data_IF_357550477189
#
_entry.id   IF_357550477189
#
_cell.length_a   1.000
_cell.length_b   1.000
_cell.length_c   1.000
_cell.angle_alpha   90.00
_cell.angle_beta   90.00
_cell.angle_gamma   90.00
#
_symmetry.space_group_name_H-M   'P 1'
#
loop_
_entity.id
_entity.type
_entity.pdbx_description
1 polymer ?
#
# COMPACT_ATOMS: atom_id res chain seq x y z
N UNK A 1 65.30 25.90 18.76
CA UNK A 1 65.90 25.85 17.53
C UNK A 1 64.83 26.13 16.87
N UNK A 2 64.59 27.09 16.05
CA UNK A 2 64.69 27.86 15.24
C UNK A 2 64.46 27.20 13.61
N UNK A 3 63.16 28.26 13.44
CA UNK A 3 63.28 28.36 11.47
C UNK A 3 62.42 27.12 10.90
N UNK A 4 61.47 27.81 9.82
CA UNK A 4 61.31 28.92 9.05
C UNK A 4 60.15 28.37 8.19
N UNK A 5 59.47 29.67 7.90
CA UNK A 5 58.10 29.63 6.86
C UNK A 5 58.79 30.05 5.61
N UNK A 6 58.59 30.09 4.76
CA UNK A 6 58.58 30.91 3.40
C UNK A 6 56.91 31.35 3.41
N UNK A 7 56.52 32.69 3.54
CA UNK A 7 55.69 33.12 2.42
C UNK A 7 55.49 33.48 1.17
N UNK A 8 54.09 33.43 0.90
CA UNK A 8 53.56 33.79 -0.23
C UNK A 8 53.44 33.40 -1.58
N UNK A 9 51.94 33.87 -1.73
CA UNK A 9 51.10 34.07 -2.89
C UNK A 9 49.47 34.04 -2.99
N UNK A 10 49.09 35.11 -3.06
CA UNK A 10 47.89 35.38 -3.15
C UNK A 10 47.37 35.09 -4.49
N UNK A 11 46.63 34.85 -4.92
CA UNK A 11 45.57 34.51 -6.60
C UNK A 11 44.44 34.43 -5.53
N UNK A 12 43.60 35.89 -6.46
CA UNK A 12 42.46 36.35 -6.62
C UNK A 12 41.36 34.93 -7.01
N UNK A 13 40.33 34.63 -5.84
CA UNK A 13 39.55 33.76 -6.46
C UNK A 13 38.46 34.65 -7.44
N UNK A 14 37.97 34.32 -8.59
CA UNK A 14 36.96 34.55 -9.32
C UNK A 14 35.53 33.97 -8.46
N UNK A 15 34.43 34.94 -8.55
CA UNK A 15 33.31 35.16 -7.66
C UNK A 15 32.59 34.31 -9.26
N UNK A 16 32.23 33.05 -9.25
CA UNK A 16 31.12 32.89 -10.18
C UNK A 16 30.00 31.85 -8.93
N UNK A 17 28.85 32.78 -8.84
CA UNK A 17 28.02 32.29 -8.22
C UNK A 17 27.15 31.39 -8.58
N UNK A 18 27.08 30.42 -8.36
CA UNK A 18 26.00 29.03 -8.48
C UNK A 18 25.18 29.68 -7.61
N UNK A 19 24.05 30.03 -8.22
CA UNK A 19 22.52 30.74 -7.68
C UNK A 19 21.60 29.25 -7.27
N UNK A 20 21.69 28.98 -6.06
CA UNK A 20 21.25 28.07 -5.76
C UNK A 20 19.45 27.89 -5.38
N UNK A 21 19.28 29.32 -5.52
CA UNK A 21 17.70 29.35 -5.73
C UNK A 21 16.91 29.27 -6.94
N UNK A 22 17.46 28.40 -7.88
CA UNK A 22 16.45 27.86 -9.03
C UNK A 22 16.03 26.71 -9.17
N UNK A 23 15.99 25.74 -8.67
CA UNK A 23 15.40 24.22 -7.92
C UNK A 23 14.39 24.58 -7.36
N UNK A 24 13.37 25.43 -7.14
CA UNK A 24 12.19 25.40 -6.92
C UNK A 24 11.08 25.22 -7.94
N UNK A 25 11.47 24.09 -8.83
CA UNK A 25 10.94 24.18 -10.07
C UNK A 25 9.05 23.88 -9.16
N UNK A 26 7.98 24.74 -9.34
CA UNK A 26 6.81 24.43 -8.87
C UNK A 26 6.24 23.59 -9.36
N UNK A 27 5.89 22.85 -8.03
CA UNK A 27 5.19 21.75 -8.34
C UNK A 27 3.67 22.24 -8.13
N UNK A 28 2.96 22.03 -10.08
CA UNK A 28 1.63 22.39 -10.28
C UNK A 28 1.15 21.43 -9.00
N UNK A 29 -0.11 21.46 -8.39
CA UNK A 29 -1.05 21.03 -7.75
C UNK A 29 -0.91 19.80 -8.41
N UNK A 30 -0.47 18.63 -8.01
CA UNK A 30 -0.70 17.36 -9.07
C UNK A 30 -2.38 17.03 -8.31
N UNK A 31 -2.94 17.34 -9.52
CA UNK A 31 -4.54 16.16 -9.43
C UNK A 31 -4.27 15.38 -9.58
N UNK A 32 -5.36 14.44 -8.48
CA UNK A 32 -5.60 13.36 -8.27
C UNK A 32 -5.53 12.22 -9.51
N UNK A 33 -5.07 10.96 -10.04
CA UNK A 33 -4.75 10.34 -10.95
C UNK A 33 -6.54 9.89 -11.62
N UNK A 34 -7.26 9.93 -10.32
CA UNK A 34 -8.39 9.22 -10.97
C UNK A 34 -9.29 10.95 -10.73
N UNK A 35 -10.32 10.38 -11.40
CA UNK A 35 -11.64 11.41 -11.60
C UNK A 35 -12.97 10.60 -11.09
N UNK A 36 -13.81 11.44 -11.68
CA UNK A 36 -15.38 10.81 -11.37
C UNK A 36 -15.52 10.01 -12.29
N UNK A 37 -14.78 9.76 -13.56
CA UNK A 37 -15.33 8.85 -14.75
C UNK A 37 -14.69 7.21 -14.16
N UNK A 38 -14.00 7.16 -13.58
CA UNK A 38 -13.38 6.17 -13.16
C UNK A 38 -14.34 4.87 -12.28
N UNK A 39 -15.10 5.80 -11.24
CA UNK A 39 -16.06 5.49 -10.63
C UNK A 39 -17.64 5.35 -11.33
N UNK A 40 -18.00 6.14 -12.33
CA UNK A 40 -19.06 6.03 -13.18
C UNK A 40 -18.37 4.53 -14.09
N UNK A 41 -17.48 4.34 -14.55
CA UNK A 41 -17.39 2.89 -15.24
C UNK A 41 -17.74 1.96 -14.47
N UNK A 42 -17.09 1.53 -13.18
CA UNK A 42 -17.38 1.07 -12.27
C UNK A 42 -18.83 0.29 -12.02
N UNK A 43 -19.16 1.85 -11.70
CA UNK A 43 -20.57 1.37 -11.96
C UNK A 43 -21.69 0.70 -13.29
N UNK A 44 -21.01 1.19 -14.05
CA UNK A 44 -21.70 0.60 -15.11
C UNK A 44 -20.91 -0.97 -15.48
N UNK A 45 -20.66 -0.71 -15.23
CA UNK A 45 -19.69 -2.05 -15.15
C UNK A 45 -20.42 -3.45 -13.93
N UNK A 46 -21.06 -2.38 -12.93
CA UNK A 46 -21.48 -3.45 -11.94
C UNK A 46 -23.17 -4.14 -13.05
N UNK A 47 -23.88 -2.83 -13.22
CA UNK A 47 -24.66 -3.16 -13.35
C UNK A 47 -24.74 -4.23 -14.97
N UNK A 48 -23.84 -4.43 -15.77
CA UNK A 48 -23.72 -4.85 -17.23
C UNK A 48 -22.42 -6.21 -17.01
N UNK A 49 -22.27 -6.70 -15.71
CA UNK A 49 -21.39 -7.06 -15.78
C UNK A 49 -21.27 -8.91 -16.87
N UNK A 50 -20.71 -8.86 -17.55
CA UNK A 50 -20.95 -9.68 -18.17
C UNK A 50 -19.31 -9.53 -19.71
N UNK A 51 -19.16 -10.31 -20.61
CA UNK A 51 -17.89 -10.34 -21.18
C UNK A 51 -17.96 -9.17 -22.52
N UNK A 52 -19.30 -9.94 -23.09
CA UNK A 52 -19.83 -8.98 -24.11
C UNK A 52 -19.59 -7.52 -24.03
N UNK A 53 -20.37 -6.63 -22.88
CA UNK A 53 -20.08 -5.58 -22.09
C UNK A 53 -18.76 -5.08 -22.44
N UNK A 54 -18.19 -6.04 -21.65
CA UNK A 54 -16.64 -5.20 -21.35
C UNK A 54 -15.72 -5.08 -22.65
N UNK A 55 -15.93 -6.12 -23.74
CA UNK A 55 -15.04 -6.08 -24.93
C UNK A 55 -15.92 -4.58 -25.53
N UNK A 56 -17.38 -4.60 -25.51
CA UNK A 56 -17.59 -3.70 -26.31
C UNK A 56 -16.93 -2.13 -25.57
N UNK A 57 -16.58 -2.34 -24.15
CA UNK A 57 -16.20 -0.57 -23.33
C UNK A 57 -14.86 -0.84 -23.07
N UNK A 58 -14.16 -2.09 -23.54
CA UNK A 58 -12.57 -2.14 -23.65
C UNK A 58 -12.15 -1.28 -23.43
N UNK A 59 -12.22 0.36 -24.65
CA UNK A 59 -11.66 1.34 -24.82
C UNK A 59 -11.24 2.06 -23.55
N UNK A 60 -13.02 2.17 -22.97
CA UNK A 60 -13.31 2.91 -21.42
C UNK A 60 -13.01 2.86 -20.69
N UNK A 61 -12.46 1.33 -20.55
CA UNK A 61 -12.18 0.96 -19.43
C UNK A 61 -10.14 1.26 -19.32
N UNK A 62 -9.89 1.18 -20.55
CA UNK A 62 -8.56 1.68 -20.59
C UNK A 62 -8.49 2.83 -20.07
N UNK A 63 -8.79 3.74 -21.15
CA UNK A 63 -9.02 5.31 -20.37
C UNK A 63 -9.16 5.67 -19.15
N UNK A 64 -10.43 5.40 -18.56
CA UNK A 64 -11.12 5.82 -17.35
C UNK A 64 -10.26 4.76 -16.16
N UNK A 65 -10.04 3.76 -16.61
CA UNK A 65 -9.47 2.79 -15.19
C UNK A 65 -8.17 2.62 -15.47
N UNK A 66 -7.35 2.36 -16.34
CA UNK A 66 -6.41 1.47 -16.31
C UNK A 66 -5.35 2.63 -16.75
N UNK A 67 -5.37 3.48 -17.41
CA UNK A 67 -4.06 4.52 -17.38
C UNK A 67 -4.26 5.32 -16.12
N UNK A 68 -5.23 5.62 -15.63
CA UNK A 68 -5.14 6.31 -14.34
C UNK A 68 -4.71 5.82 -13.16
N UNK A 69 -4.92 4.73 -12.95
CA UNK A 69 -4.10 3.29 -11.74
C UNK A 69 -2.84 3.02 -12.30
N UNK A 70 -2.17 2.75 -13.51
CA UNK A 70 -0.55 2.85 -13.84
C UNK A 70 -0.26 4.42 -13.75
N UNK A 71 -0.85 5.50 -14.16
CA UNK A 71 -0.17 6.57 -13.49
C UNK A 71 -0.12 6.78 -12.14
N UNK A 72 -0.67 6.34 -11.22
CA UNK A 72 -0.92 6.43 -9.96
C UNK A 72 0.37 5.60 -9.06
N UNK A 73 0.11 4.29 -9.85
CA UNK A 73 1.69 3.49 -9.37
C UNK A 73 2.46 4.39 -10.08
N UNK A 74 2.61 4.92 -10.56
CA UNK A 74 4.60 5.30 -11.32
C UNK A 74 4.30 6.80 -10.49
N UNK A 75 3.72 7.65 -10.10
CA UNK A 75 3.54 8.53 -9.02
C UNK A 75 4.12 7.80 -7.81
N UNK A 76 3.49 6.45 -7.24
CA UNK A 76 3.47 6.38 -5.98
C UNK A 76 4.99 5.48 -5.78
N UNK A 77 5.35 5.03 -7.35
CA UNK A 77 6.77 4.42 -6.54
C UNK A 77 8.03 5.23 -6.30
N UNK A 78 8.32 5.81 -5.93
CA UNK A 78 9.75 6.73 -4.87
C UNK A 78 9.19 6.76 -3.78
N UNK A 79 7.69 7.12 -3.24
CA UNK A 79 7.13 7.13 -2.01
C UNK A 79 7.22 5.70 -1.40
N UNK A 80 6.68 4.62 -1.75
CA UNK A 80 6.45 3.13 -1.62
C UNK A 80 8.17 2.48 -1.70
N UNK A 81 8.94 2.71 -2.11
CA UNK A 81 10.30 2.69 -2.10
C UNK A 81 11.05 2.86 -1.04
N UNK A 82 11.11 4.14 -0.59
CA UNK A 82 11.27 5.29 0.91
C UNK A 82 10.82 4.34 1.92
N UNK A 83 9.48 4.06 2.12
CA UNK A 83 8.99 3.53 3.35
C UNK A 83 9.59 1.66 3.01
N UNK A 84 10.07 1.00 2.16
CA UNK A 84 10.41 -0.41 1.81
C UNK A 84 10.81 -0.29 0.47
N UNK A 85 12.57 -0.47 0.01
CA UNK A 85 12.75 -0.91 -1.01
C UNK A 85 12.74 -2.61 -1.29
N UNK A 86 12.21 -2.95 -0.59
CA UNK A 86 11.48 -4.61 -0.50
C UNK A 86 9.95 -4.44 -1.20
N UNK A 87 9.27 -3.54 -1.10
CA UNK A 87 8.16 -3.24 -1.37
C UNK A 87 7.91 -3.44 -3.57
N UNK A 88 7.17 -4.41 -4.03
CA UNK A 88 7.01 -4.17 -5.34
C UNK A 88 6.27 -2.87 -5.67
N UNK A 89 6.65 -1.86 -6.27
CA UNK A 89 5.57 -0.88 -7.08
C UNK A 89 5.79 -1.29 -8.40
N UNK A 90 5.37 -1.72 -9.51
CA UNK A 90 5.19 -1.68 -11.39
C UNK A 90 4.24 -1.28 -11.76
N UNK A 91 4.44 -0.86 -12.74
CA UNK A 91 3.05 0.16 -13.06
C UNK A 91 3.51 -0.80 -14.72
N UNK A 92 2.57 -1.95 -14.75
CA UNK A 92 2.10 -2.88 -15.91
C UNK A 92 0.57 -3.54 -15.92
N UNK A 93 0.55 -3.67 -17.45
CA UNK A 93 -0.94 -4.18 -17.41
C UNK A 93 -1.77 -5.38 -16.82
N UNK A 94 0.09 -6.30 -16.80
CA UNK A 94 -0.34 -7.96 -16.41
C UNK A 94 0.94 -7.69 -15.80
N UNK A 95 0.81 -8.14 -14.36
CA UNK A 95 1.97 -9.07 -13.36
C UNK A 95 2.73 -7.92 -12.57
N UNK A 96 2.00 -6.55 -12.83
CA UNK A 96 2.50 -5.36 -12.13
C UNK A 96 1.83 -5.12 -10.42
N UNK A 97 1.69 -3.97 -10.16
CA UNK A 97 0.93 -3.58 -9.04
C UNK A 97 -0.40 -3.23 -8.85
N UNK A 98 -1.08 -3.52 -10.20
CA UNK A 98 -2.88 -3.20 -10.69
C UNK A 98 -3.43 -4.26 -11.10
N UNK A 99 -4.10 -4.95 -9.82
CA UNK A 99 -4.61 -6.05 -10.04
C UNK A 99 -5.46 -6.30 -11.18
N UNK A 100 -5.43 -7.50 -12.18
CA UNK A 100 -6.60 -7.38 -13.28
C UNK A 100 -8.18 -7.49 -13.33
N UNK A 101 -8.61 -7.12 -13.57
CA UNK A 101 -10.22 -6.84 -14.02
C UNK A 101 -11.05 -8.18 -13.50
N UNK A 102 -10.23 -9.48 -14.32
CA UNK A 102 -11.15 -10.52 -14.50
C UNK A 102 -11.49 -11.37 -12.76
N UNK A 103 -12.24 -11.74 -12.71
CA UNK A 103 -12.75 -12.49 -11.21
C UNK A 103 -12.48 -14.00 -11.26
N UNK A 104 -12.11 -14.64 -10.42
CA UNK A 104 -11.31 -15.86 -10.33
C UNK A 104 -13.02 -16.33 -9.93
N UNK A 105 -13.78 -16.54 -10.65
CA UNK A 105 -15.18 -17.30 -10.56
C UNK A 105 -15.26 -18.75 -10.33
N UNK A 106 -13.69 -19.48 -10.11
CA UNK A 106 -13.99 -21.32 -10.38
C UNK A 106 -14.98 -22.06 -8.78
N UNK A 107 -14.43 -21.38 -7.90
CA UNK A 107 -14.90 -21.93 -6.79
C UNK A 107 -16.20 -20.94 -5.93
N UNK A 108 -16.53 -19.68 -7.16
CA UNK A 108 -17.51 -18.54 -6.37
C UNK A 108 -18.80 -19.39 -6.57
N UNK A 109 -19.88 -18.65 -5.65
CA UNK A 109 -21.14 -18.69 -6.04
C UNK A 109 -21.60 -17.85 -7.30
N UNK A 110 -21.05 -16.53 -7.03
CA UNK A 110 -21.52 -15.61 -7.68
C UNK A 110 -20.22 -15.63 -9.45
N UNK A 111 -21.04 -16.04 -10.16
CA UNK A 111 -20.49 -16.01 -11.79
C UNK A 111 -19.75 -14.88 -12.23
N UNK A 112 -19.95 -13.59 -11.96
CA UNK A 112 -20.06 -12.61 -12.98
C UNK A 112 -18.18 -12.28 -12.85
N UNK A 113 -17.69 -12.26 -14.50
CA UNK A 113 -16.79 -11.95 -15.14
C UNK A 113 -15.67 -11.56 -14.57
N UNK A 114 -16.02 -9.85 -13.99
CA UNK A 114 -15.19 -9.12 -13.75
C UNK A 114 -15.06 -8.38 -11.83
N UNK A 115 -14.73 -7.97 -11.71
CA UNK A 115 -14.10 -7.48 -10.32
C UNK A 115 -15.05 -5.48 -10.80
N UNK A 116 -15.59 -5.34 -10.09
CA UNK A 116 -16.32 -4.00 -9.84
C UNK A 116 -15.36 -2.95 -9.00
N UNK A 117 -14.27 -3.11 -8.89
CA UNK A 117 -13.34 -2.46 -8.19
C UNK A 117 -12.07 -2.47 -8.68
N UNK A 118 -11.30 -1.33 -8.70
CA UNK A 118 -9.67 -0.99 -9.09
C UNK A 118 -8.68 -1.58 -7.80
N UNK A 119 -8.07 -2.47 -7.97
CA UNK A 119 -6.93 -2.95 -6.88
C UNK A 119 -5.92 -2.51 -7.09
N UNK A 120 -5.04 -2.12 -6.29
CA UNK A 120 -3.74 -1.60 -6.75
C UNK A 120 -2.77 -2.10 -5.22
N UNK A 121 -1.76 -3.21 -5.10
CA UNK A 121 -0.96 -3.72 -4.31
C UNK A 121 -0.07 -3.38 -4.55
N UNK A 122 0.90 -2.91 -3.21
CA UNK A 122 2.39 -2.69 -2.89
C UNK A 122 2.87 -4.02 -2.39
N UNK A 123 2.84 -5.24 -2.68
CA UNK A 123 3.57 -5.88 -1.41
C UNK A 123 5.31 -6.24 -1.90
N UNK A 124 5.29 -7.39 -0.64
CA UNK A 124 7.08 -7.94 -0.40
C UNK A 124 7.40 -8.66 -1.69
N UNK A 125 8.40 -8.14 -2.17
CA UNK A 125 8.88 -8.89 -3.50
C UNK A 125 9.60 -10.54 -3.39
N UNK A 126 9.67 -10.80 -2.12
CA UNK A 126 9.43 -12.14 -2.11
C UNK A 126 8.06 -13.08 -1.86
N UNK A 127 7.22 -12.15 -1.45
CA UNK A 127 5.98 -12.70 -1.37
C UNK A 127 5.27 -12.61 -3.05
N UNK A 128 4.87 -14.10 -3.35
CA UNK A 128 4.55 -15.00 -4.75
C UNK A 128 2.96 -14.15 -4.98
N UNK A 129 2.30 -13.88 -3.69
CA UNK A 129 0.83 -13.68 -4.21
C UNK A 129 0.48 -12.52 -3.18
N UNK A 130 -0.68 -12.51 -2.75
CA UNK A 130 -1.82 -11.40 -1.42
C UNK A 130 -1.14 -11.82 -0.63
N UNK A 131 -0.86 -13.15 -0.30
CA UNK A 131 -0.38 -13.77 1.27
C UNK A 131 1.30 -13.32 1.45
N UNK A 132 2.27 -12.03 0.83
CA UNK A 132 3.03 -11.62 1.53
C UNK A 132 2.14 -10.23 2.22
N UNK A 133 3.04 -9.58 3.24
CA UNK A 133 3.07 -7.99 3.89
C UNK A 133 2.84 -7.31 2.41
N UNK A 134 2.14 -6.36 2.78
CA UNK A 134 1.98 -5.11 1.19
C UNK A 134 1.07 -4.16 1.89
N UNK A 135 1.15 -3.14 0.96
CA UNK A 135 -0.04 -1.87 0.89
C UNK A 135 -1.14 -2.30 -0.18
N UNK A 136 -2.55 -1.68 0.12
CA UNK A 136 -3.12 -1.66 -0.79
C UNK A 136 -4.11 -0.75 -1.07
N UNK A 137 -4.72 -0.31 -1.95
CA UNK A 137 -5.46 1.22 -2.08
C UNK A 137 -6.54 -0.14 -3.07
N UNK A 138 -8.23 0.28 -2.48
CA UNK A 138 -9.30 -0.32 -2.79
C UNK A 138 -9.90 1.19 -3.03
N UNK A 139 -10.43 0.79 -4.50
CA UNK A 139 -11.09 1.98 -5.32
C UNK A 139 -12.60 0.66 -5.96
N UNK A 140 -14.23 1.38 -5.39
CA UNK A 140 -14.98 0.75 -5.28
C UNK A 140 -15.85 1.43 -5.58
N UNK A 141 -17.43 1.85 -5.84
CA UNK A 141 -18.21 2.69 -5.50
C UNK A 141 -19.19 2.33 -4.16
N UNK A 142 -18.93 1.28 -3.24
CA UNK A 142 -19.76 0.98 -2.22
C UNK A 142 -18.52 1.05 -0.82
N UNK A 143 -17.45 1.44 -1.09
CA UNK A 143 -16.58 1.99 -0.63
C UNK A 143 -14.91 1.84 -1.31
N UNK A 144 -14.11 3.10 -0.95
CA UNK A 144 -12.78 2.93 -0.97
C UNK A 144 -11.91 3.01 0.43
N UNK A 145 -10.83 2.33 0.44
CA UNK A 145 -9.80 2.09 1.23
C UNK A 145 -8.38 2.25 1.12
N UNK A 146 -7.99 2.40 2.15
CA UNK A 146 -6.26 2.29 1.97
C UNK A 146 -6.06 0.85 3.05
N UNK A 147 -5.28 -0.13 2.75
CA UNK A 147 -4.97 -1.30 3.53
C UNK A 147 -3.80 -1.53 4.04
N UNK A 148 -2.96 -2.07 4.57
CA UNK A 148 -1.86 -2.78 4.89
C UNK A 148 -2.06 -3.87 5.81
N UNK A 149 -0.74 -4.64 5.60
CA UNK A 149 -0.71 -5.83 6.18
C UNK A 149 -0.64 -7.16 5.46
N UNK A 150 -1.28 -8.52 5.84
CA UNK A 150 -1.13 -9.74 5.14
C UNK A 150 -2.51 -10.45 5.34
N UNK A 151 -3.11 -10.42 4.22
CA UNK A 151 -4.66 -11.30 3.82
C UNK A 151 -4.40 -12.17 3.76
N UNK A 152 -5.27 -13.58 4.31
CA UNK A 152 -5.36 -15.15 4.65
C UNK A 152 -4.11 -15.83 4.34
N UNK A 153 -2.98 -15.30 5.49
CA UNK A 153 -1.76 -15.70 5.26
C UNK A 153 -2.18 -17.39 5.66
N UNK A 154 -1.35 -18.34 5.28
CA UNK A 154 -1.00 -19.81 5.11
C UNK A 154 -0.84 -20.05 6.59
N UNK A 155 -1.19 -21.35 7.34
CA UNK A 155 -1.23 -21.86 8.64
C UNK A 155 -0.05 -21.65 8.77
N UNK A 156 1.41 -21.68 8.62
CA UNK A 156 2.96 -21.61 8.70
C UNK A 156 3.08 -19.85 9.06
N UNK A 157 2.39 -18.92 8.25
CA UNK A 157 2.51 -17.75 8.37
C UNK A 157 1.96 -17.25 9.58
N UNK A 158 0.42 -18.16 9.48
CA UNK A 158 -0.12 -17.44 10.92
C UNK A 158 0.62 -18.02 12.22
N UNK A 159 1.03 -19.36 12.49
CA UNK A 159 2.02 -19.90 13.28
C UNK A 159 3.38 -18.66 14.39
N UNK A 160 3.75 -18.58 12.90
CA UNK A 160 4.93 -17.34 12.62
C UNK A 160 4.46 -15.84 13.34
N UNK A 161 3.10 -15.36 13.01
CA UNK A 161 3.08 -14.17 13.53
C UNK A 161 2.77 -14.56 15.03
N UNK A 162 1.72 -15.29 15.34
CA UNK A 162 1.29 -15.50 16.80
C UNK A 162 2.68 -16.03 17.72
N UNK A 163 3.43 -16.63 17.39
CA UNK A 163 4.69 -16.97 18.07
C UNK A 163 5.35 -15.22 18.66
N UNK A 164 5.31 -14.83 17.10
CA UNK A 164 6.28 -13.22 17.28
C UNK A 164 5.34 -12.30 18.26
N UNK A 165 3.61 -12.44 18.09
CA UNK A 165 3.20 -10.93 19.25
C UNK A 165 3.22 -11.98 20.66
N UNK A 166 3.12 -13.12 20.76
CA UNK A 166 3.47 -13.60 22.19
C UNK A 166 4.94 -13.39 22.63
N UNK A 167 5.90 -13.22 21.91
CA UNK A 167 7.11 -13.10 22.17
C UNK A 167 7.53 -11.68 22.45
N UNK A 168 6.92 -10.60 21.67
CA UNK A 168 7.07 -9.56 21.41
C UNK A 168 5.64 -8.70 21.62
N UNK A 169 4.66 -8.73 22.27
CA UNK A 169 3.48 -8.00 22.72
C UNK A 169 3.58 -6.73 22.53
N UNK A 170 4.41 -5.94 23.10
CA UNK A 170 4.74 -4.47 23.45
C UNK A 170 5.05 -3.91 22.12
N UNK A 171 6.24 -4.73 21.19
CA UNK A 171 6.19 -3.35 19.98
C UNK A 171 4.95 -4.08 18.97
N UNK A 172 4.57 -4.97 19.04
CA UNK A 172 2.94 -5.23 18.62
C UNK A 172 1.82 -4.49 19.27
N UNK A 173 1.59 -3.90 20.68
CA UNK A 173 1.06 -3.21 20.79
C UNK A 173 1.00 -1.62 20.05
N UNK A 174 2.44 -1.30 20.17
CA UNK A 174 3.06 0.03 19.76
C UNK A 174 2.62 0.12 18.01
N UNK A 175 2.49 -0.85 17.21
CA UNK A 175 1.85 -1.12 15.91
C UNK A 175 0.59 -0.61 15.86
N UNK A 176 -0.26 -1.40 16.59
CA UNK A 176 -1.80 -1.09 16.88
C UNK A 176 -2.38 0.14 17.33
N UNK A 177 -1.14 0.57 18.35
CA UNK A 177 -1.48 2.37 19.36
C UNK A 177 -1.46 3.32 17.69
N UNK A 178 -0.23 3.49 16.93
CA UNK A 178 0.05 3.73 15.74
C UNK A 178 -0.54 4.05 14.49
N UNK A 179 -1.35 2.85 13.96
CA UNK A 179 -2.96 2.47 13.06
C UNK A 179 -3.72 3.05 14.03
N UNK A 180 -4.50 2.69 15.31
CA UNK A 180 -5.56 3.51 15.48
C UNK A 180 -5.31 5.05 15.66
N UNK A 181 -4.28 6.04 16.29
CA UNK A 181 -3.72 7.09 16.15
C UNK A 181 -4.01 7.75 14.31
N UNK A 182 -3.37 7.17 13.52
CA UNK A 182 -3.90 7.47 12.24
C UNK A 182 -5.11 7.10 11.21
N UNK A 183 -5.95 6.58 12.54
CA UNK A 183 -7.47 6.39 11.80
C UNK A 183 -7.56 4.74 10.70
N UNK A 184 -6.51 4.20 11.37
CA UNK A 184 -6.02 2.74 11.00
C UNK A 184 -7.34 1.82 12.12
N UNK A 185 -7.87 0.70 11.29
CA UNK A 185 -8.51 -0.41 12.40
C UNK A 185 -7.99 -1.78 11.62
N UNK A 186 -8.05 -2.40 12.51
CA UNK A 186 -7.58 -3.97 12.85
C UNK A 186 -9.05 -4.69 11.83
N UNK A 187 -8.86 -4.98 10.43
CA UNK A 187 -9.73 -5.77 9.78
C UNK A 187 -9.74 -7.24 9.89
N UNK A 188 -10.87 -8.04 9.58
CA UNK A 188 -10.88 -9.47 9.07
C UNK A 188 -11.55 -10.66 9.70
N UNK A 189 -11.11 -11.79 9.31
CA UNK A 189 -11.25 -13.09 10.10
C UNK A 189 -10.46 -12.87 11.72
N UNK A 190 -11.62 -13.57 12.77
CA UNK A 190 -10.84 -14.32 13.59
C UNK A 190 -11.40 -15.38 14.06
N UNK A 191 -10.68 -16.60 14.60
CA UNK A 191 -11.45 -17.53 15.54
C UNK A 191 -11.74 -17.39 16.55
N UNK A 192 -13.20 -18.13 16.46
CA UNK A 192 -14.00 -17.88 17.93
C UNK A 192 -13.23 -18.72 19.15
N UNK A 193 -12.48 -19.94 18.82
CA UNK A 193 -12.07 -20.31 19.92
C UNK A 193 -10.24 -19.63 19.84
N UNK A 194 -9.58 -19.85 21.42
CA UNK A 194 -8.07 -19.89 21.06
C UNK A 194 -7.59 -20.66 20.17
N UNK A 195 -6.34 -20.13 19.71
CA UNK A 195 -5.57 -20.98 18.75
C UNK A 195 -4.83 -22.29 19.37
N UNK A 196 -4.57 -23.17 19.38
CA UNK A 196 -3.33 -23.80 19.98
C UNK A 196 -2.62 -24.03 20.20
N UNK A 197 -1.99 -23.88 21.47
CA UNK A 197 -1.30 -23.52 21.92
C UNK A 197 -1.00 -22.26 23.05
N UNK A 198 -2.08 -21.47 22.89
CA UNK A 198 -2.63 -20.64 23.40
C UNK A 198 -3.84 -20.71 24.65
N UNK A 199 -3.45 -19.89 25.24
CA UNK A 199 -4.17 -19.92 26.51
C UNK A 199 -5.44 -18.63 26.29
N UNK A 200 -6.49 -19.14 26.81
CA UNK A 200 -7.98 -17.84 26.77
C UNK A 200 -7.63 -17.12 27.20
N UNK A 201 -6.97 -17.04 28.69
CA UNK A 201 -6.66 -15.64 29.42
C UNK A 201 -5.14 -14.95 28.75
N UNK A 202 -4.77 -15.50 27.89
CA UNK A 202 -3.59 -14.68 26.78
C UNK A 202 -3.80 -13.19 27.25
N UNK A 203 -2.61 -12.31 27.25
CA UNK A 203 -3.16 -10.92 27.38
C UNK A 203 -3.52 -10.16 25.44
N UNK A 204 -2.82 -11.16 24.80
CA UNK A 204 -3.15 -10.49 23.66
C UNK A 204 -3.70 -11.80 22.46
N UNK A 205 -4.91 -12.25 23.52
CA UNK A 205 -5.69 -13.66 22.68
C UNK A 205 -6.47 -13.18 22.03
N UNK A 206 -6.90 -12.22 21.70
CA UNK A 206 -7.59 -11.10 20.98
C UNK A 206 -7.33 -11.28 19.54
N UNK A 207 -5.72 -10.94 19.30
CA UNK A 207 -4.73 -10.52 18.56
C UNK A 207 -4.62 -12.19 17.60
N UNK A 208 -4.52 -12.67 19.02
CA UNK A 208 -3.91 -14.34 18.54
C UNK A 208 -5.04 -15.22 17.83
N UNK A 209 -6.17 -14.47 18.07
CA UNK A 209 -7.35 -15.41 17.20
C UNK A 209 -7.58 -14.95 15.78
N UNK A 210 -7.21 -13.94 15.24
CA UNK A 210 -6.43 -13.49 14.12
C UNK A 210 -6.89 -14.05 13.18
N UNK A 211 -6.85 -14.26 12.21
CA UNK A 211 -6.89 -15.14 10.70
C UNK A 211 -5.96 -14.30 9.67
N UNK A 212 -6.49 -12.97 9.36
CA UNK A 212 -6.31 -11.67 9.26
C UNK A 212 -5.26 -10.78 9.70
N UNK A 213 -3.89 -10.38 9.75
CA UNK A 213 -3.65 -9.31 10.06
C UNK A 213 -3.52 -8.17 8.85
N UNK A 214 -4.73 -7.09 8.94
CA UNK A 214 -5.05 -6.38 7.91
C UNK A 214 -5.54 -5.23 8.92
N UNK A 215 -4.62 -3.84 8.54
CA UNK A 215 -5.58 -2.69 8.86
C UNK A 215 -6.12 -2.22 7.58
N UNK A 216 -7.15 -1.48 7.87
CA UNK A 216 -7.74 -0.75 6.83
C UNK A 216 -8.35 0.47 7.38
N UNK A 217 -7.83 1.99 6.84
CA UNK A 217 -8.35 2.70 6.43
C UNK A 217 -9.25 3.22 5.31
N UNK A 218 -10.56 3.86 6.04
CA UNK A 218 -11.36 4.55 4.83
C UNK A 218 -11.29 5.42 3.95
N UNK A 219 -11.41 5.78 3.15
CA UNK A 219 -11.15 6.72 1.89
C UNK A 219 -12.76 7.58 1.77
N UNK A 220 -12.55 8.49 2.01
CA UNK A 220 -13.83 9.36 0.95
C UNK A 220 -13.51 10.03 -0.58
N UNK A 221 -14.97 9.73 -1.18
CA UNK A 221 -14.54 10.05 -2.40
C UNK A 221 -14.20 11.47 -2.77
N UNK A 222 -14.38 12.24 -1.87
CA UNK A 222 -13.73 13.59 -2.14
C UNK A 222 -12.29 13.90 -1.95
N UNK A 223 -11.50 12.75 -1.22
CA UNK A 223 -10.18 11.92 -0.97
C UNK A 223 -9.59 12.03 -1.67
N UNK A 224 -10.23 10.46 -2.43
CA UNK A 224 -9.98 10.58 -3.93
C UNK A 224 -9.79 11.23 -4.91
N UNK A 225 -10.67 12.06 -5.35
CA UNK A 225 -10.84 12.68 -6.12
C UNK A 225 -10.44 14.08 -5.88
N UNK A 226 -9.54 14.03 -4.33
CA UNK A 226 -8.87 15.43 -4.47
C UNK A 226 -7.59 15.77 -5.21
N UNK A 227 -7.30 17.05 -4.73
CA UNK A 227 -5.88 17.32 -5.23
C UNK A 227 -4.53 16.84 -4.16
N UNK A 228 -3.42 16.14 -5.06
CA UNK A 228 -2.13 15.64 -3.67
C UNK A 228 -2.61 14.44 -3.12
N UNK A 229 -3.91 13.23 -4.03
CA UNK A 229 -4.65 12.46 -3.40
C UNK A 229 -2.95 11.38 -3.20
N UNK A 230 -2.21 11.08 -4.01
CA UNK A 230 -1.00 10.12 -3.98
C UNK A 230 0.08 10.71 -3.07
N UNK A 231 0.66 12.11 -2.63
CA UNK A 231 0.98 12.45 -1.17
C UNK A 231 -0.06 12.09 0.00
N UNK A 232 -1.08 12.72 0.16
CA UNK A 232 -1.70 12.20 1.45
C UNK A 232 -1.83 10.64 1.33
N UNK A 233 -2.00 9.38 0.26
CA UNK A 233 -1.72 8.09 0.52
C UNK A 233 -0.30 7.87 0.75
N UNK A 234 1.01 8.38 0.29
CA UNK A 234 1.95 8.17 1.10
C UNK A 234 2.14 8.60 2.27
N UNK A 235 1.65 9.69 2.86
CA UNK A 235 1.44 9.74 4.40
C UNK A 235 1.33 8.49 5.07
N UNK A 236 -0.23 8.25 4.80
CA UNK A 236 -0.69 7.20 5.39
C UNK A 236 -0.08 6.31 5.70
N UNK A 237 0.18 6.10 4.29
CA UNK A 237 1.31 4.33 4.30
C UNK A 237 2.11 4.49 5.39
N UNK A 238 3.06 5.78 5.05
CA UNK A 238 3.92 5.87 6.79
C UNK A 238 3.53 5.25 7.94
N UNK A 239 2.31 5.83 8.41
CA UNK A 239 1.53 5.38 9.45
C UNK A 239 1.85 4.23 9.89
N UNK A 240 1.60 2.89 8.37
CA UNK A 240 1.18 1.57 8.58
C UNK A 240 2.67 0.91 8.76
N UNK A 241 3.58 1.52 9.11
CA UNK A 241 5.17 1.24 9.02
C UNK A 241 5.55 0.44 10.01
N UNK A 242 5.14 0.59 11.23
CA UNK A 242 5.31 -0.57 12.36
C UNK A 242 4.58 -1.75 12.25
N UNK A 243 3.46 -1.61 12.12
CA UNK A 243 2.76 -3.19 11.48
C UNK A 243 3.69 -4.05 10.30
N UNK A 244 4.03 -3.11 9.59
CA UNK A 244 4.84 -3.73 7.94
C UNK A 244 5.92 -4.31 8.46
N UNK A 245 6.34 -3.32 9.40
CA UNK A 245 8.24 -3.93 9.64
C UNK A 245 7.70 -5.34 10.74
N UNK A 246 6.57 -5.11 11.64
CA UNK A 246 6.81 -6.47 12.77
C UNK A 246 6.37 -6.92 11.54
N UNK A 247 5.61 -7.29 10.96
CA UNK A 247 5.05 -8.57 10.09
C UNK A 247 6.14 -9.27 9.46
N UNK A 248 6.89 -8.38 8.97
CA UNK A 248 7.86 -9.04 7.73
C UNK A 248 8.94 -9.91 8.86
N UNK A 249 9.43 -8.75 10.36
CA UNK A 249 10.42 -9.61 10.75
C UNK A 249 9.56 -11.06 11.23
N UNK A 250 8.25 -10.82 12.05
CA UNK A 250 7.55 -12.30 11.89
C UNK A 250 7.76 -13.46 11.06
N UNK A 251 7.77 -13.03 9.82
CA UNK A 251 7.80 -14.12 8.79
C UNK A 251 9.48 -14.16 8.31
N UNK A 252 10.23 -13.22 9.16
CA UNK A 252 11.76 -13.77 8.40
C UNK A 252 12.18 -12.61 7.15
N UNK A 253 11.37 -12.23 6.77
CA UNK A 253 10.90 -11.07 5.73
C UNK A 253 12.53 -9.89 5.89
N UNK A 254 13.39 -9.44 5.07
CA UNK A 254 13.53 -8.15 5.19
C UNK A 254 12.89 -6.64 5.16
N UNK A 255 12.67 -5.78 5.90
CA UNK A 255 11.65 -4.86 5.27
C UNK A 255 12.44 -2.95 5.28
#
# INVERSE_FOLDING_TARGET
MINNLPTGMIVLANNTGFNITSIMSKKTASQSAFNVDCLTFLQQLQANNSRDWFKANQAEYEAKVRTPALAFIETMTPYIHQLSPKLTCVAKKVGGSLMRPQRDARFSKDKTPYKINVGIQFRHFQGKDVHAPGLYLHIANDGCFLGAGIWHPDSQALNQIRTCIDDNPNAYKQALAQLADAGFAMEGDCLIRPPKGFDKEHPMIDELKRKDFIAIKPITTEQLLGQHFDTWCAEQFKETNKLMAYLCFALSLDY
#
